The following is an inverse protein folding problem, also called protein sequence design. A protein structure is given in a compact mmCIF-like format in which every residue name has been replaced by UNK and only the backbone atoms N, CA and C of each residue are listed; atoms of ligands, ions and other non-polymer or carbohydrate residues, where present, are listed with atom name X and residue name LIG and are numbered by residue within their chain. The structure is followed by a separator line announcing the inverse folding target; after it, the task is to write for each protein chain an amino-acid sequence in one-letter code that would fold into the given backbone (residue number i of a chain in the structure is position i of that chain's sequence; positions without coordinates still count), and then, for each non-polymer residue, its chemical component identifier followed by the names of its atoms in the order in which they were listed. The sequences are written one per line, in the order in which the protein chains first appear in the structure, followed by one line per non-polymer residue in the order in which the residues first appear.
data_IF_018784556738
#
_entry.id   IF_018784556738
#
_cell.length_a   1.000
_cell.length_b   1.000
_cell.length_c   1.000
_cell.angle_alpha   90.00
_cell.angle_beta   90.00
_cell.angle_gamma   90.00
#
_symmetry.space_group_name_H-M   'P 1'
#
loop_
_entity.id
_entity.type
_entity.pdbx_description
1 polymer ?
#
# COMPACT_ATOMS: atom_id res chain seq x y z
N UNK A 1 -0.12 5.83 17.29
CA UNK A 1 -1.40 4.73 17.44
C UNK A 1 -0.97 3.79 16.76
N UNK A 2 -0.57 3.16 15.24
CA UNK A 2 -0.07 2.13 15.23
C UNK A 2 0.93 1.27 15.80
N UNK A 3 2.05 2.24 15.61
CA UNK A 3 3.17 1.97 16.18
C UNK A 3 3.75 1.36 18.05
N UNK A 4 2.35 2.24 18.40
CA UNK A 4 2.25 1.51 19.47
C UNK A 4 1.29 0.07 20.10
N UNK A 5 0.94 0.72 19.16
CA UNK A 5 -0.61 -0.44 19.21
C UNK A 5 -0.01 -2.12 18.93
N UNK A 6 1.21 -2.17 17.70
CA UNK A 6 1.81 -3.38 17.22
C UNK A 6 3.13 -3.61 17.52
N UNK A 7 3.47 -2.38 18.24
CA UNK A 7 5.52 -2.93 18.58
C UNK A 7 5.51 -2.83 20.36
N UNK A 8 6.18 -4.03 19.98
CA UNK A 8 6.71 -3.89 21.78
C UNK A 8 7.85 -2.42 22.11
N UNK A 9 7.00 -2.17 23.21
CA UNK A 9 7.92 -0.72 24.11
C UNK A 9 7.85 0.46 22.93
N UNK A 10 6.79 0.31 21.83
CA UNK A 10 6.75 1.24 21.04
C UNK A 10 8.08 1.53 19.80
N UNK A 11 8.79 0.54 19.78
CA UNK A 11 10.18 0.21 19.17
C UNK A 11 9.74 -0.34 18.30
N UNK A 12 10.01 -0.16 16.67
CA UNK A 12 9.69 -0.69 15.88
C UNK A 12 9.47 0.46 14.80
N UNK A 13 8.61 -0.10 13.71
CA UNK A 13 7.98 -0.03 12.31
C UNK A 13 7.29 -0.07 12.38
N UNK A 14 5.79 1.11 11.97
CA UNK A 14 4.37 0.94 11.74
C UNK A 14 4.56 1.35 10.26
N UNK A 15 3.64 0.29 9.22
CA UNK A 15 3.88 1.16 8.14
C UNK A 15 2.04 0.88 8.00
N UNK A 16 1.24 2.09 7.66
CA UNK A 16 0.11 2.27 7.33
C UNK A 16 -0.11 1.97 5.52
N UNK A 17 -0.97 1.47 5.06
CA UNK A 17 -1.17 1.90 3.79
C UNK A 17 -2.69 1.01 3.16
N UNK A 18 -3.32 2.31 2.87
CA UNK A 18 -4.99 2.35 2.89
C UNK A 18 -4.86 3.04 1.47
N UNK A 19 -5.79 3.97 1.28
CA UNK A 19 -5.81 4.98 0.08
C UNK A 19 -4.69 5.79 0.26
N UNK A 20 -3.96 5.89 1.05
CA UNK A 20 -2.26 6.47 0.96
C UNK A 20 -1.61 5.47 1.61
N UNK A 21 0.04 5.83 1.85
CA UNK A 21 0.88 4.87 2.64
C UNK A 21 1.25 6.23 3.57
N UNK A 22 1.66 5.56 4.81
CA UNK A 22 2.33 6.57 6.06
C UNK A 22 3.24 5.59 7.13
N UNK A 23 4.72 5.53 6.77
CA UNK A 23 5.62 4.68 8.13
C UNK A 23 6.17 5.35 8.88
N UNK A 24 5.96 5.12 10.15
CA UNK A 24 6.35 6.04 11.34
C UNK A 24 7.55 4.55 11.90
N UNK A 25 8.73 4.75 12.44
CA UNK A 25 9.93 4.29 12.91
C UNK A 25 10.18 5.06 14.10
N UNK A 26 10.69 3.82 15.19
CA UNK A 26 10.91 4.22 16.70
C UNK A 26 12.22 3.29 17.05
N UNK A 27 13.75 3.98 17.09
CA UNK A 27 14.57 2.79 17.67
C UNK A 27 14.96 2.97 19.32
N UNK A 28 15.32 1.78 19.62
CA UNK A 28 15.48 1.96 21.42
C UNK A 28 16.26 3.16 21.89
N UNK A 29 16.86 4.22 20.80
CA UNK A 29 17.95 5.18 21.62
C UNK A 29 16.43 6.17 21.73
N UNK A 30 15.03 5.91 21.05
CA UNK A 30 13.72 7.13 20.92
C UNK A 30 13.89 7.78 20.29
N UNK A 31 14.93 7.77 19.13
CA UNK A 31 14.87 8.30 17.92
C UNK A 31 13.13 8.29 16.83
N UNK A 32 13.23 9.10 16.57
CA UNK A 32 11.38 8.30 15.58
C UNK A 32 11.97 9.24 14.12
N UNK A 33 11.47 8.78 13.17
CA UNK A 33 11.32 9.31 11.63
C UNK A 33 10.29 8.69 10.86
N UNK A 34 9.20 10.00 10.23
CA UNK A 34 8.46 9.42 9.15
C UNK A 34 8.96 9.24 7.64
N UNK A 35 8.42 8.13 6.98
CA UNK A 35 8.93 8.13 6.10
C UNK A 35 7.17 8.16 4.97
N UNK A 36 7.42 8.55 3.37
CA UNK A 36 5.86 8.99 3.22
C UNK A 36 4.64 9.06 3.84
N UNK A 37 3.67 9.31 3.05
CA UNK A 37 2.42 10.38 3.52
C UNK A 37 2.41 11.81 2.93
N UNK A 38 2.98 11.76 1.88
CA UNK A 38 3.30 13.23 1.18
C UNK A 38 2.11 13.36 0.44
N UNK A 39 1.25 12.69 0.29
CA UNK A 39 -0.31 12.14 -0.12
C UNK A 39 0.30 11.90 -1.89
N UNK A 40 -1.15 11.72 -2.45
CA UNK A 40 -1.10 10.68 -3.47
C UNK A 40 -0.12 11.64 -5.00
N UNK A 41 0.10 13.15 -4.56
CA UNK A 41 0.96 13.78 -5.84
C UNK A 41 2.51 13.47 -5.41
N UNK A 42 2.66 13.12 -4.78
CA UNK A 42 4.27 13.36 -4.21
C UNK A 42 4.97 12.34 -3.85
N UNK A 43 3.53 11.04 -2.76
CA UNK A 43 4.16 9.71 -2.64
C UNK A 43 3.19 8.69 -2.48
N UNK A 44 2.63 8.03 -1.49
CA UNK A 44 1.33 7.27 -1.55
C UNK A 44 1.89 6.24 -2.07
N UNK A 45 3.48 5.64 -2.56
CA UNK A 45 3.91 4.89 -3.13
C UNK A 45 3.58 3.11 -3.24
N UNK A 46 2.28 2.66 -3.64
CA UNK A 46 1.90 1.10 -2.92
C UNK A 46 0.79 1.72 -2.33
N UNK A 47 0.34 2.60 -2.42
CA UNK A 47 -1.08 2.74 -1.67
C UNK A 47 -2.13 1.55 -2.42
N UNK A 48 -3.38 2.07 -2.27
CA UNK A 48 -4.87 1.82 -3.23
C UNK A 48 -4.87 2.73 -3.89
N UNK A 49 -4.31 3.74 -4.17
CA UNK A 49 -4.82 5.16 -4.87
C UNK A 49 -3.56 4.62 -5.92
N UNK A 50 -2.54 4.57 -5.73
CA UNK A 50 -1.35 4.38 -6.41
C UNK A 50 -1.65 2.69 -7.57
N UNK A 51 -2.42 2.29 -7.15
CA UNK A 51 -2.26 1.23 -7.60
C UNK A 51 -3.68 0.77 -8.58
N UNK A 52 -4.59 1.43 -7.59
CA UNK A 52 -5.91 2.30 -9.03
C UNK A 52 -5.71 3.38 -9.80
N UNK A 53 -4.58 4.16 -9.59
CA UNK A 53 -4.06 5.11 -11.05
C UNK A 53 -3.41 4.09 -12.20
N UNK A 54 -2.26 3.10 -11.46
CA UNK A 54 -1.57 2.05 -12.56
C UNK A 54 -2.49 1.37 -13.13
N UNK A 55 -3.78 0.74 -12.52
CA UNK A 55 -4.88 0.39 -13.52
C UNK A 55 -5.63 0.86 -14.49
N UNK A 56 -5.92 2.02 -14.16
CA UNK A 56 -6.37 3.10 -15.03
C UNK A 56 -5.20 2.95 -16.51
N UNK A 57 -4.14 3.48 -16.10
CA UNK A 57 -3.07 3.50 -17.45
C UNK A 57 -3.08 2.57 -17.61
N UNK A 58 -2.77 1.11 -17.32
CA UNK A 58 -2.59 -0.17 -17.76
C UNK A 58 -3.75 -0.63 -18.92
N UNK A 59 -5.12 -0.19 -18.38
CA UNK A 59 -6.15 -0.83 -19.32
C UNK A 59 -6.33 0.52 -20.30
N UNK A 60 -6.22 1.55 -19.98
CA UNK A 60 -5.75 2.55 -21.46
C UNK A 60 -4.61 2.27 -22.62
N UNK A 61 -3.90 1.39 -21.74
CA UNK A 61 -2.57 1.10 -22.66
C UNK A 61 -3.45 -0.16 -23.10
N UNK A 62 -3.98 -0.94 -22.82
CA UNK A 62 -4.29 -2.24 -23.29
C UNK A 62 -5.13 -1.49 -24.76
N UNK A 63 -6.47 -0.73 -24.32
CA UNK A 63 -7.51 -0.26 -25.14
C UNK A 63 -6.62 0.57 -26.11
N UNK A 64 -5.38 1.48 -26.24
CA UNK A 64 -4.79 2.11 -27.42
C UNK A 64 -4.16 0.89 -27.95
N UNK A 65 -3.73 -0.36 -27.93
CA UNK A 65 -3.16 -1.26 -28.25
C UNK A 65 -1.80 -1.24 -28.31
N UNK A 66 -1.38 -0.26 -27.12
CA UNK A 66 0.10 0.20 -26.95
C UNK A 66 0.55 -0.54 -25.17
N UNK A 67 -0.60 -1.47 -24.97
CA UNK A 67 -0.37 -2.27 -24.11
C UNK A 67 -0.61 -4.03 -23.98
N UNK A 68 0.47 -4.94 -23.35
CA UNK A 68 -0.90 -5.98 -23.14
C UNK A 68 -2.77 -6.11 -23.37
N UNK A 69 -2.98 -7.08 -23.81
CA UNK A 69 -4.46 -6.92 -22.80
C UNK A 69 -4.77 -7.72 -21.95
N UNK A 70 -5.52 -6.61 -20.91
CA UNK A 70 -5.64 -6.88 -19.37
C UNK A 70 -7.41 -7.13 -19.19
N UNK A 71 -7.39 -7.87 -18.20
CA UNK A 71 -9.07 -7.87 -17.59
C UNK A 71 -9.42 -6.69 -16.61
N UNK A 72 -8.53 -5.59 -16.41
CA UNK A 72 -8.53 -4.73 -15.77
C UNK A 72 -9.46 -3.50 -16.67
N UNK A 73 -9.65 -3.62 -17.83
CA UNK A 73 -10.52 -2.43 -18.44
C UNK A 73 -11.62 -3.22 -18.43
N UNK A 74 -12.23 -4.53 -18.63
CA UNK A 74 -13.83 -4.28 -18.41
C UNK A 74 -14.31 -4.74 -17.02
N UNK A 75 -13.28 -5.07 -16.59
CA UNK A 75 -13.64 -4.84 -14.62
C UNK A 75 -13.64 -3.56 -13.87
N UNK A 76 -13.16 -2.99 -14.67
CA UNK A 76 -13.11 -1.22 -13.75
C UNK A 76 -14.87 -1.03 -14.70
N UNK A 77 -14.34 -0.66 -15.68
CA UNK A 77 -15.86 -0.30 -16.15
C UNK A 77 -16.96 -0.85 -15.66
N UNK A 78 -16.87 -2.70 -15.41
CA UNK A 78 -18.20 -3.18 -15.00
C UNK A 78 -18.34 -2.70 -13.39
N UNK A 79 -17.36 -2.13 -12.64
CA UNK A 79 -17.20 -1.92 -11.56
C UNK A 79 -17.71 -0.14 -10.91
N UNK A 80 -17.74 0.02 -12.39
CA UNK A 80 -18.07 2.25 -12.50
C UNK A 80 -19.74 2.17 -13.10
N UNK A 81 -20.12 0.99 -13.74
CA UNK A 81 -21.17 0.99 -14.42
C UNK A 81 -21.02 1.75 -15.69
N UNK A 82 -20.11 1.58 -16.60
CA UNK A 82 -19.81 2.18 -17.35
C UNK A 82 -19.80 1.31 -18.94
N UNK A 83 -20.48 1.73 -19.24
CA UNK A 83 -20.20 0.94 -20.80
C UNK A 83 -19.34 1.07 -22.03
N UNK A 84 -18.88 2.04 -21.95
CA UNK A 84 -17.48 2.34 -22.80
C UNK A 84 -16.24 3.02 -22.16
N UNK A 85 -15.31 2.52 -22.58
CA UNK A 85 -13.83 3.36 -22.34
C UNK A 85 -13.65 4.70 -22.24
N UNK A 86 -14.15 5.63 -23.16
CA UNK A 86 -13.94 6.94 -23.18
C UNK A 86 -14.80 7.80 -22.26
N UNK A 87 -16.10 7.18 -21.51
CA UNK A 87 -16.79 7.38 -20.17
C UNK A 87 -15.58 7.19 -19.02
N UNK A 88 -14.30 6.94 -19.34
CA UNK A 88 -13.54 7.15 -18.01
C UNK A 88 -12.78 8.46 -17.37
N UNK A 89 -12.60 9.06 -18.91
CA UNK A 89 -12.53 10.54 -19.01
C UNK A 89 -13.37 11.35 -17.99
N UNK A 90 -14.48 11.43 -18.34
CA UNK A 90 -15.60 12.04 -17.66
C UNK A 90 -15.78 11.71 -15.80
N UNK A 91 -15.78 10.24 -16.01
CA UNK A 91 -15.58 9.56 -14.29
C UNK A 91 -14.48 10.22 -13.52
N UNK A 92 -13.06 10.13 -13.85
CA UNK A 92 -12.45 10.72 -13.42
C UNK A 92 -11.66 12.31 -13.24
N UNK A 93 -12.33 12.73 -14.50
CA UNK A 93 -11.83 14.45 -14.61
C UNK A 93 -12.90 15.51 -14.26
N UNK A 94 -14.09 15.24 -14.64
CA UNK A 94 -15.77 15.96 -14.70
C UNK A 94 -16.29 16.25 -13.84
N UNK A 95 -16.33 14.76 -13.23
CA UNK A 95 -17.64 14.33 -11.89
C UNK A 95 -15.77 13.27 -11.16
N UNK A 96 -15.28 14.53 -10.60
CA UNK A 96 -13.75 13.55 -10.02
C UNK A 96 -13.85 12.82 -9.45
N UNK A 97 -13.17 11.52 -9.61
CA UNK A 97 -13.11 10.47 -9.02
C UNK A 97 -12.18 11.02 -7.79
N UNK A 98 -12.37 10.67 -6.43
CA UNK A 98 -12.06 11.05 -5.46
C UNK A 98 -10.81 10.27 -5.07
N UNK A 99 -9.90 10.25 -4.72
CA UNK A 99 -8.71 9.63 -4.29
C UNK A 99 -8.96 8.03 -3.85
N UNK A 100 -9.68 8.23 -2.89
CA UNK A 100 -11.15 6.68 -2.37
C UNK A 100 -11.88 6.08 -3.39
N UNK A 101 -12.27 7.13 -4.34
CA UNK A 101 -12.63 5.75 -5.84
C UNK A 101 -11.92 5.08 -6.45
N UNK A 102 -10.83 6.17 -6.39
CA UNK A 102 -9.62 5.11 -7.32
C UNK A 102 -8.77 3.97 -6.24
N UNK A 103 -8.88 4.46 -5.24
CA UNK A 103 -8.31 3.86 -4.07
C UNK A 103 -8.95 1.91 -4.31
N UNK A 104 -10.39 2.39 -4.39
CA UNK A 104 -11.33 1.29 -4.54
C UNK A 104 -11.04 0.18 -5.82
N UNK A 105 -10.36 0.75 -6.62
CA UNK A 105 -10.04 0.00 -6.99
C UNK A 105 -8.87 -1.28 -6.97
N UNK A 106 -8.53 -1.24 -6.25
CA UNK A 106 -6.94 -2.24 -5.89
C UNK A 106 -7.94 -3.48 -5.46
N UNK A 107 -8.50 -3.49 -4.91
CA UNK A 107 -8.93 -4.80 -4.67
C UNK A 107 -9.23 -5.79 -6.13
N UNK A 108 -9.64 -4.81 -6.81
CA UNK A 108 -9.52 -5.80 -8.52
C UNK A 108 -8.62 -6.10 -9.22
N UNK A 109 -7.63 -5.47 -8.64
CA UNK A 109 -6.44 -5.36 -9.34
C UNK A 109 -5.55 -6.86 -8.27
N UNK A 110 -5.84 -6.54 -7.11
CA UNK A 110 -5.53 -7.92 -6.02
C UNK A 110 -5.84 -9.24 -7.13
N UNK A 111 -7.18 -9.10 -7.19
CA UNK A 111 -7.88 -10.04 -7.09
C UNK A 111 -7.56 -10.40 -8.89
N UNK A 112 -7.58 -9.71 -10.11
CA UNK A 112 -6.97 -10.19 -11.39
C UNK A 112 -4.97 -10.54 -11.37
N UNK A 113 -4.54 -10.36 -10.26
CA UNK A 113 -3.18 -10.53 -10.48
C UNK A 113 -3.00 -12.11 -9.61
N UNK A 114 -4.46 -12.24 -9.09
CA UNK A 114 -4.34 -13.96 -8.25
C UNK A 114 -4.69 -14.55 -9.40
N UNK A 115 -5.73 -14.01 -10.33
CA UNK A 115 -6.40 -14.68 -11.29
C UNK A 115 -5.39 -14.97 -12.86
N UNK A 116 -3.89 -14.50 -12.44
CA UNK A 116 -2.93 -14.73 -13.34
C UNK A 116 -2.91 -13.20 -14.37
N UNK A 117 -3.37 -12.24 -14.14
CA UNK A 117 -3.29 -11.28 -14.85
C UNK A 117 -1.89 -10.61 -15.53
N UNK A 118 -1.44 -10.72 -16.00
CA UNK A 118 0.12 -10.22 -16.11
C UNK A 118 -0.02 -8.45 -15.83
N UNK A 119 -0.83 -7.75 -16.10
CA UNK A 119 -0.43 -5.98 -15.92
C UNK A 119 -1.03 -6.33 -14.63
N UNK A 120 -1.46 -7.06 -14.28
CA UNK A 120 -2.45 -6.64 -12.80
C UNK A 120 -0.96 -7.25 -11.63
N UNK A 121 -0.48 -8.72 -11.92
CA UNK A 121 0.50 -8.75 -11.45
C UNK A 121 1.88 -7.80 -11.34
N UNK A 122 2.28 -7.03 -12.06
CA UNK A 122 2.97 -6.05 -12.71
C UNK A 122 2.81 -5.10 -11.47
N UNK A 123 1.52 -4.44 -11.05
CA UNK A 123 1.15 -3.54 -10.68
C UNK A 123 1.21 -3.99 -9.11
N UNK A 124 0.71 -4.94 -8.71
CA UNK A 124 1.30 -5.17 -7.49
C UNK A 124 2.11 -5.62 -6.95
N UNK A 125 3.16 -6.48 -8.08
CA UNK A 125 4.76 -6.47 -7.41
C UNK A 125 4.95 -4.96 -7.71
N UNK A 126 5.30 -3.61 -8.09
CA UNK A 126 5.65 -2.52 -7.98
C UNK A 126 5.29 -1.92 -6.55
N UNK A 127 3.88 -2.30 -6.03
CA UNK A 127 3.15 -1.69 -5.13
C UNK A 127 3.77 -2.12 -3.83
N UNK A 128 4.00 -3.73 -3.67
CA UNK A 128 4.98 -4.29 -2.81
C UNK A 128 6.36 -3.68 -3.02
N UNK A 129 6.63 -4.04 -3.67
CA UNK A 129 8.62 -3.25 -3.40
C UNK A 129 8.91 -1.75 -3.25
N UNK A 130 7.68 -1.09 -3.62
CA UNK A 130 7.69 0.44 -3.13
C UNK A 130 7.56 0.73 -1.33
N UNK A 131 6.30 -0.30 -0.93
CA UNK A 131 6.38 -0.40 0.30
C UNK A 131 7.51 -0.94 0.98
N UNK A 132 8.02 -1.81 0.50
CA UNK A 132 9.23 -2.32 1.21
C UNK A 132 10.46 -1.60 1.23
N UNK A 133 10.84 -1.24 0.37
CA UNK A 133 11.94 0.41 -0.25
C UNK A 133 11.29 1.33 0.83
N UNK A 134 10.23 1.83 0.74
CA UNK A 134 9.93 2.95 2.66
C UNK A 134 10.54 2.01 3.88
N UNK A 135 9.52 0.58 3.96
CA UNK A 135 9.85 -0.02 5.23
C UNK A 135 11.77 -0.19 5.18
N UNK A 136 12.64 -0.51 4.36
CA UNK A 136 14.17 -0.96 4.45
C UNK A 136 14.79 0.93 4.39
N UNK A 137 13.96 1.66 3.90
CA UNK A 137 14.61 3.05 3.98
C UNK A 137 14.43 3.31 5.69
N UNK A 138 13.12 2.90 6.02
CA UNK A 138 13.21 3.31 7.95
C UNK A 138 14.03 2.19 8.47
N UNK A 139 14.43 1.06 8.07
CA UNK A 139 15.42 0.51 9.25
C UNK A 139 16.99 0.84 8.69
N UNK A 140 17.25 1.62 7.30
CA UNK A 140 18.55 1.87 8.02
C UNK A 140 18.71 3.57 8.24
N UNK A 141 17.98 4.16 8.19
CA UNK A 141 18.06 5.62 8.60
C UNK A 141 17.67 5.85 10.43
N UNK A 142 17.16 4.30 10.71
CA UNK A 142 17.21 4.69 12.61
C UNK A 142 17.92 3.77 13.07
N UNK A 143 19.03 3.14 11.84
CA UNK A 143 20.14 1.87 12.43
C UNK A 143 19.53 1.11 12.73
N UNK A 144 18.21 0.56 12.56
CA UNK A 144 18.13 -0.90 13.21
C UNK A 144 18.98 -1.77 12.85
N UNK A 145 19.33 -2.84 13.98
CA UNK A 145 19.93 -3.91 13.26
C UNK A 145 19.16 -5.48 14.08
N UNK A 146 19.15 -6.46 13.50
CA UNK A 146 18.56 -8.05 13.37
C UNK A 146 17.27 -7.76 13.91
N UNK A 147 16.47 -8.40 14.25
CA UNK A 147 14.63 -8.41 13.86
C UNK A 147 13.93 -6.97 14.56
N UNK A 148 13.45 -6.41 13.84
CA UNK A 148 12.58 -5.56 13.97
C UNK A 148 11.09 -5.87 13.86
N UNK A 149 10.41 -5.50 15.18
CA UNK A 149 9.05 -5.50 15.86
C UNK A 149 8.32 -4.26 14.06
N UNK A 150 7.11 -5.02 13.67
CA UNK A 150 6.72 -4.31 12.43
C UNK A 150 5.11 -4.19 12.70
N UNK A 151 4.56 -2.91 12.82
CA UNK A 151 3.13 -2.98 12.58
C UNK A 151 2.53 -2.89 11.55
N UNK A 152 1.67 -3.30 10.81
CA UNK A 152 0.84 -3.32 9.14
C UNK A 152 -0.22 -2.89 9.61
N UNK A 153 -1.04 -1.46 9.15
CA UNK A 153 -2.59 -1.39 9.25
C UNK A 153 -2.68 -0.78 8.17
N UNK A 154 -4.40 -0.66 7.49
CA UNK A 154 -4.90 -0.23 6.11
C UNK A 154 -4.93 -1.39 5.21
N UNK A 155 -6.08 -1.28 4.60
CA UNK A 155 -6.58 -1.85 3.55
C UNK A 155 -5.98 -3.15 2.77
N UNK A 156 -5.16 -1.91 1.74
CA UNK A 156 -4.38 -2.21 0.79
C UNK A 156 -3.16 -3.31 1.40
N UNK A 157 -2.44 -3.31 2.35
CA UNK A 157 -1.40 -3.95 3.17
C UNK A 157 -1.69 -5.32 3.89
N UNK A 158 -3.18 -4.82 4.31
CA UNK A 158 -3.85 -6.19 5.52
C UNK A 158 -4.33 -6.93 4.59
N UNK A 159 -5.34 -6.15 2.94
CA UNK A 159 -6.57 -7.34 2.44
C UNK A 159 -5.83 -7.40 1.01
N UNK A 160 -4.94 -6.91 0.73
CA UNK A 160 -4.25 -7.15 -0.40
C UNK A 160 -3.23 -8.44 -0.39
N UNK A 161 -3.47 -9.78 -0.42
CA UNK A 161 -2.93 -10.32 -0.31
C UNK A 161 -1.79 -10.18 -1.32
N UNK A 162 -1.54 -10.09 -3.30
CA UNK A 162 -0.98 -10.28 -3.84
C UNK A 162 -0.04 -8.82 -3.56
N UNK A 163 -0.24 -7.87 -3.05
CA UNK A 163 0.00 -6.87 -2.39
C UNK A 163 1.15 -7.08 -1.28
N UNK A 164 0.75 -7.83 -0.18
CA UNK A 164 1.56 -7.89 1.01
C UNK A 164 2.27 -9.48 0.79
N UNK A 165 2.04 -10.13 -0.22
CA UNK A 165 3.35 -11.25 -0.67
C UNK A 165 4.45 -10.76 -1.37
N UNK A 166 4.33 -9.29 -2.12
CA UNK A 166 5.37 -8.76 -3.03
C UNK A 166 6.20 -8.11 -2.40
N UNK A 167 5.16 -6.95 -0.71
CA UNK A 167 5.85 -6.47 -0.16
C UNK A 167 6.55 -7.28 0.51
N UNK A 168 6.48 -8.66 1.69
CA UNK A 168 7.54 -8.89 2.77
C UNK A 168 8.48 -10.02 1.19
N UNK A 169 8.21 -10.46 0.16
CA UNK A 169 9.50 -10.74 -0.63
C UNK A 169 10.81 -9.77 -0.78
N UNK A 170 9.67 -8.06 -1.34
CA UNK A 170 11.14 -7.02 -0.97
C UNK A 170 11.51 -6.30 0.34
N UNK A 171 11.35 -6.73 1.29
CA UNK A 171 11.66 -6.80 3.10
C UNK A 171 12.60 -7.88 2.53
N UNK A 172 12.59 -9.02 2.50
CA UNK A 172 13.54 -10.06 2.15
C UNK A 172 14.67 -9.72 1.31
N UNK A 173 14.28 -9.39 0.08
CA UNK A 173 15.92 -9.16 -0.57
C UNK A 173 16.58 -7.79 -0.29
N UNK A 174 15.60 -7.06 0.40
CA UNK A 174 16.11 -6.28 1.03
C UNK A 174 17.41 -6.30 2.75
N UNK A 175 16.88 -7.36 2.93
CA UNK A 175 18.18 -7.97 4.21
C UNK A 175 17.44 -7.48 5.24
N UNK A 176 16.11 -7.40 5.31
CA UNK A 176 15.34 -6.67 6.68
C UNK A 176 14.61 -7.86 6.96
N UNK A 177 14.63 -7.90 8.62
CA UNK A 177 14.11 -9.25 8.98
C UNK A 177 12.89 -8.87 10.02
N UNK A 178 12.20 -8.98 9.27
CA UNK A 178 10.59 -8.34 10.29
C UNK A 178 9.92 -9.32 10.94
N UNK A 179 9.91 -8.99 12.51
CA UNK A 179 9.80 -9.62 13.74
C UNK A 179 9.61 -9.12 15.17
N UNK A 180 8.94 -9.11 15.53
CA UNK A 180 6.72 -10.10 15.15
C UNK A 180 6.38 -9.03 14.63
N UNK A 181 5.95 -9.36 13.39
CA UNK A 181 4.71 -8.70 13.02
C UNK A 181 3.33 -8.50 13.08
N UNK A 182 2.95 -7.45 13.45
CA UNK A 182 1.58 -7.24 13.52
C UNK A 182 0.58 -6.86 13.40
N UNK A 183 -0.68 -7.13 12.98
CA UNK A 183 -1.15 -6.34 11.90
C UNK A 183 -2.61 -5.74 12.87
N UNK A 184 -2.73 -4.92 12.93
CA UNK A 184 -3.33 -3.88 14.16
C UNK A 184 -4.83 -3.35 12.73
N UNK A 185 -6.09 -3.79 13.30
CA UNK A 185 -7.34 -3.52 12.87
C UNK A 185 -7.96 -2.14 13.90
N UNK A 186 -7.21 -2.39 15.33
CA UNK A 186 -7.98 -0.69 15.68
C UNK A 186 -7.14 -0.07 16.70
N UNK A 187 -6.31 0.76 16.19
CA UNK A 187 -5.86 1.97 16.16
C UNK A 187 -5.75 2.70 17.62
N UNK A 188 -7.24 2.32 18.11
CA UNK A 188 -7.75 2.60 19.38
C UNK A 188 -6.65 2.26 20.59
N UNK A 189 -6.14 1.18 20.57
CA UNK A 189 -5.39 0.09 20.98
C UNK A 189 -4.69 0.86 21.70
N UNK A 190 -3.61 1.42 20.54
CA UNK A 190 -2.52 2.53 20.82
C UNK A 190 -2.98 3.46 21.92
N UNK A 191 -3.68 4.10 21.53
CA UNK A 191 -4.58 5.57 22.26
C UNK A 191 -4.47 4.71 23.79
N UNK A 192 -5.05 4.14 24.32
CA UNK A 192 -5.08 3.37 25.73
C UNK A 192 -3.55 3.26 26.29
N UNK A 193 -2.51 2.59 25.12
CA UNK A 193 -1.49 2.08 25.72
C UNK A 193 -0.27 3.23 26.25
N UNK A 194 -0.55 4.34 25.36
CA UNK A 194 0.10 5.71 25.42
C UNK A 194 -0.55 6.13 26.62
N UNK A 195 -1.95 6.00 27.28
CA UNK A 195 -2.62 6.80 27.85
C UNK A 195 -2.02 6.52 29.32
N UNK A 196 -2.34 5.08 29.39
CA UNK A 196 -1.57 4.09 30.86
C UNK A 196 -0.24 4.49 31.34
N UNK A 197 0.24 5.25 30.64
CA UNK A 197 1.85 5.66 30.92
C UNK A 197 2.21 7.15 31.12
N UNK A 198 0.69 7.70 31.32
CA UNK A 198 1.36 9.24 31.69
C UNK A 198 0.30 9.08 33.18
#
# INVERSE_FOLDING_TARGET
LVLAAGTPAEVGIALISGTGVVCIARNDAGKTARFDGWGHVMGDLGSGYYIGRRALQASMCAYDGRGPQTVLLPTILAHWGLARPEQLIARVYQAPATTTDIAALAPLVDAAAADGDEAARVIVHDAGAELAHTVATAARVLEFHGEIACALAGGTITKGLQVQAAFFEGVAQAGVRLHPVEVVTDPVVGAIRMARRL
#
